data_IF_461548504906
#
_entry.id   IF_461548504906
#
_cell.length_a   1.000
_cell.length_b   1.000
_cell.length_c   1.000
_cell.angle_alpha   90.00
_cell.angle_beta   90.00
_cell.angle_gamma   90.00
#
_symmetry.space_group_name_H-M   'P 1'
#
loop_
_entity.id
_entity.type
_entity.pdbx_description
1 polymer ?
#
# COMPACT_ATOMS: atom_id res chain seq x y z
N UNK A 1 -6.65 -81.43 -21.63
CA UNK A 1 -6.46 -80.26 -20.61
C UNK A 1 -5.47 -78.80 -20.95
N UNK A 2 -5.37 -78.22 -21.38
CA UNK A 2 -4.55 -76.96 -21.91
C UNK A 2 -5.88 -75.81 -22.93
N UNK A 3 -6.54 -75.26 -22.46
CA UNK A 3 -7.13 -74.53 -23.24
C UNK A 3 -7.33 -73.22 -22.00
N UNK A 4 -6.92 -72.54 -21.33
CA UNK A 4 -6.90 -71.88 -19.97
C UNK A 4 -5.94 -70.91 -19.62
N UNK A 5 -5.36 -70.76 -20.61
CA UNK A 5 -3.98 -69.72 -20.55
C UNK A 5 -3.62 -68.61 -21.76
N UNK A 6 -4.78 -68.40 -22.45
CA UNK A 6 -5.05 -67.28 -23.61
C UNK A 6 -5.65 -66.34 -23.35
N UNK A 7 -6.74 -66.15 -22.14
CA UNK A 7 -8.07 -65.15 -21.98
C UNK A 7 -7.42 -63.99 -20.83
N UNK A 8 -6.35 -63.76 -20.46
CA UNK A 8 -5.71 -62.66 -19.47
C UNK A 8 -5.07 -61.72 -20.53
N UNK A 9 -4.79 -62.19 -22.29
CA UNK A 9 -3.93 -61.08 -22.73
C UNK A 9 -5.13 -60.16 -22.84
N UNK A 10 -6.34 -60.59 -23.62
CA UNK A 10 -7.12 -59.80 -24.19
C UNK A 10 -7.92 -58.55 -23.56
N UNK A 11 -7.76 -58.71 -21.83
CA UNK A 11 -8.61 -57.84 -21.37
C UNK A 11 -8.12 -56.36 -21.01
N UNK A 12 -6.69 -56.42 -20.96
CA UNK A 12 -5.46 -55.15 -20.94
C UNK A 12 -5.68 -54.42 -22.40
N UNK A 13 -6.33 -54.92 -23.23
CA UNK A 13 -6.29 -54.27 -24.84
C UNK A 13 -8.07 -53.30 -24.83
N UNK A 14 -9.15 -53.67 -23.93
CA UNK A 14 -10.58 -53.23 -23.72
C UNK A 14 -9.94 -52.16 -22.12
N UNK A 15 -9.63 -51.79 -21.70
CA UNK A 15 -9.27 -51.04 -21.19
C UNK A 15 -8.90 -49.48 -21.44
N UNK A 16 -8.36 -49.28 -22.54
CA UNK A 16 -7.59 -48.05 -22.77
C UNK A 16 -8.87 -47.03 -23.20
N UNK A 17 -9.97 -47.17 -22.71
CA UNK A 17 -11.23 -46.50 -23.19
C UNK A 17 -12.13 -46.18 -21.46
N UNK A 18 -10.87 -45.99 -20.78
CA UNK A 18 -11.18 -44.56 -19.68
C UNK A 18 -10.78 -43.67 -20.33
N UNK A 19 -11.05 -42.79 -20.73
CA UNK A 19 -10.49 -40.72 -20.93
C UNK A 19 -9.61 -40.71 -19.93
N UNK A 20 -8.28 -41.25 -20.22
CA UNK A 20 -7.18 -40.57 -19.25
C UNK A 20 -7.27 -39.18 -19.73
N UNK A 21 -7.83 -38.52 -19.04
CA UNK A 21 -7.78 -37.35 -18.63
C UNK A 21 -6.15 -37.27 -18.30
N UNK A 22 -5.01 -37.19 -19.16
CA UNK A 22 -3.56 -37.26 -18.76
C UNK A 22 -3.39 -35.72 -17.82
N UNK A 23 -2.74 -35.54 -17.33
CA UNK A 23 -2.85 -34.31 -16.53
C UNK A 23 -2.13 -32.99 -17.45
N UNK A 24 -3.26 -32.67 -17.34
CA UNK A 24 -3.41 -31.28 -18.74
C UNK A 24 -2.68 -29.85 -17.58
N UNK A 25 -1.43 -29.68 -17.90
CA UNK A 25 -0.60 -28.70 -17.17
C UNK A 25 -1.03 -27.33 -17.83
N UNK A 26 -0.92 -26.34 -17.27
CA UNK A 26 -1.51 -25.08 -17.91
C UNK A 26 -0.38 -24.39 -18.77
N UNK A 27 -0.66 -23.33 -19.78
CA UNK A 27 0.26 -22.95 -20.59
C UNK A 27 1.26 -21.97 -20.11
N UNK A 28 2.35 -22.07 -20.33
CA UNK A 28 3.56 -21.22 -19.98
C UNK A 28 2.71 -19.55 -20.19
N UNK A 29 2.11 -19.15 -21.10
CA UNK A 29 1.47 -18.09 -21.05
C UNK A 29 0.52 -17.25 -20.74
N UNK A 30 -0.50 -18.37 -19.90
CA UNK A 30 -0.94 -18.38 -18.92
C UNK A 30 -0.72 -18.67 -17.18
N UNK A 31 0.34 -18.77 -17.53
CA UNK A 31 1.10 -18.75 -16.03
C UNK A 31 1.66 -17.15 -15.46
N UNK A 32 2.34 -16.64 -16.54
CA UNK A 32 3.12 -15.48 -17.11
C UNK A 32 2.05 -14.66 -16.94
N UNK A 33 0.95 -14.50 -17.45
CA UNK A 33 -0.14 -13.59 -17.78
C UNK A 33 -1.31 -13.89 -15.95
N UNK A 34 -1.08 -14.52 -15.64
CA UNK A 34 -1.82 -14.62 -13.81
C UNK A 34 -0.54 -14.28 -12.97
N UNK A 35 0.91 -14.21 -13.23
CA UNK A 35 2.00 -13.63 -12.45
C UNK A 35 1.90 -12.33 -12.65
N UNK A 36 2.01 -11.79 -13.90
CA UNK A 36 1.51 -10.51 -13.98
C UNK A 36 0.58 -9.37 -13.69
N UNK A 37 -1.00 -10.18 -13.75
CA UNK A 37 -2.07 -9.44 -12.90
C UNK A 37 -1.56 -9.29 -11.03
N UNK A 38 -0.65 -10.07 -11.41
CA UNK A 38 -0.55 -10.62 -9.33
C UNK A 38 -0.03 -9.07 -9.05
N UNK A 39 1.31 -8.95 -9.65
CA UNK A 39 2.28 -7.84 -9.35
C UNK A 39 2.01 -6.94 -9.67
N UNK A 40 0.89 -6.71 -10.85
CA UNK A 40 0.12 -5.39 -11.08
C UNK A 40 -0.41 -4.94 -10.11
N UNK A 41 -1.77 -5.59 -9.42
CA UNK A 41 -2.47 -5.54 -8.19
C UNK A 41 -1.24 -5.01 -7.27
N UNK A 42 -0.39 -5.30 -6.91
CA UNK A 42 0.78 -5.28 -5.69
C UNK A 42 1.00 -3.92 -5.69
N UNK A 43 1.50 -3.63 -7.46
CA UNK A 43 1.59 -2.42 -7.71
C UNK A 43 0.54 -1.03 -7.58
N UNK A 44 -0.45 -1.34 -7.82
CA UNK A 44 -1.99 -0.46 -7.83
C UNK A 44 -2.15 -0.33 -6.16
N UNK A 45 -1.62 -1.16 -5.43
CA UNK A 45 -1.78 -0.98 -3.82
C UNK A 45 -0.64 -0.03 -2.82
N UNK A 46 0.39 -0.63 -3.73
CA UNK A 46 1.73 0.76 -3.33
C UNK A 46 1.17 2.19 -4.11
N UNK A 47 0.73 2.17 -5.13
CA UNK A 47 0.16 3.67 -5.32
C UNK A 47 -0.85 3.99 -4.64
N UNK A 48 -1.99 3.29 -4.43
CA UNK A 48 -2.87 3.95 -3.56
C UNK A 48 -2.11 4.39 -2.28
N UNK A 49 -1.50 3.84 -1.60
CA UNK A 49 -0.90 3.98 -0.20
C UNK A 49 -0.16 5.17 -0.24
N UNK A 50 0.58 5.40 -1.63
CA UNK A 50 2.02 6.57 -1.32
C UNK A 50 0.54 7.82 -2.13
N UNK A 51 -0.65 7.66 -2.29
CA UNK A 51 -1.19 8.71 -2.95
C UNK A 51 -2.04 9.62 -1.69
N UNK A 52 -3.12 8.14 -0.54
CA UNK A 52 -3.22 8.56 0.44
C UNK A 52 -2.27 9.07 1.77
N UNK A 53 -0.91 8.64 1.79
CA UNK A 53 -0.25 9.13 2.71
C UNK A 53 0.52 10.23 2.50
N UNK A 54 0.56 10.79 0.80
CA UNK A 54 0.77 12.46 0.02
C UNK A 54 -0.58 13.19 0.77
N UNK A 55 -1.62 13.05 0.70
CA UNK A 55 -2.81 13.70 0.92
C UNK A 55 -3.22 13.55 2.29
N UNK A 56 -2.50 13.37 3.10
CA UNK A 56 -2.55 12.81 4.32
C UNK A 56 -1.55 14.51 4.97
N UNK A 57 -0.30 13.68 4.44
CA UNK A 57 0.67 14.90 4.67
C UNK A 57 0.37 16.44 4.48
N UNK A 58 -0.19 16.35 3.09
CA UNK A 58 -1.04 17.86 3.02
C UNK A 58 -1.83 18.70 3.86
N UNK A 59 -2.73 17.44 4.07
CA UNK A 59 -4.04 17.73 4.52
C UNK A 59 -3.22 17.88 6.08
N UNK A 60 -2.56 17.77 6.60
CA UNK A 60 -2.56 17.53 8.34
C UNK A 60 -1.29 18.67 7.99
N UNK A 61 -0.80 19.57 7.20
CA UNK A 61 0.33 20.36 7.06
C UNK A 61 -0.26 21.75 7.27
N UNK A 62 -1.48 21.86 6.55
CA UNK A 62 -2.31 22.67 6.51
C UNK A 62 -3.07 22.87 7.96
N UNK A 63 -3.32 22.19 8.98
CA UNK A 63 -4.09 22.18 10.06
C UNK A 63 -3.15 22.63 11.58
N UNK A 64 -1.48 22.15 10.75
CA UNK A 64 -0.37 22.62 11.62
C UNK A 64 -0.25 23.84 11.60
N UNK A 65 -0.14 24.10 9.88
CA UNK A 65 -0.06 25.96 9.63
C UNK A 65 -1.25 26.66 10.41
N UNK A 66 -2.06 26.06 10.39
CA UNK A 66 -3.46 26.82 11.13
C UNK A 66 -3.16 27.13 12.78
N UNK A 67 -2.86 26.13 13.15
CA UNK A 67 -2.90 25.86 14.80
C UNK A 67 -1.44 26.96 14.85
N UNK A 68 -0.05 26.96 14.54
CA UNK A 68 0.55 28.13 14.48
C UNK A 68 0.06 29.16 14.34
N UNK A 69 -0.36 29.54 13.23
CA UNK A 69 -0.60 30.61 13.11
C UNK A 69 -2.10 31.51 14.68
N UNK A 70 -2.77 30.49 15.06
CA UNK A 70 -3.98 30.95 15.80
C UNK A 70 -3.04 31.07 17.30
N UNK A 71 -2.00 29.82 17.23
CA UNK A 71 -0.96 30.01 18.68
C UNK A 71 -0.47 31.37 18.44
N UNK A 72 -0.20 32.07 17.51
CA UNK A 72 1.01 33.04 17.19
C UNK A 72 -0.09 33.97 17.55
N UNK A 73 -1.43 35.08 17.85
CA UNK A 73 -2.11 35.50 18.13
C UNK A 73 -2.47 35.61 19.45
N UNK A 74 -2.71 34.45 20.28
CA UNK A 74 -3.20 34.45 20.94
C UNK A 74 -1.10 34.88 21.99
N UNK A 75 -0.68 34.85 21.33
CA UNK A 75 0.54 35.69 22.41
C UNK A 75 0.38 36.94 22.63
N UNK A 76 -0.26 37.83 21.71
CA UNK A 76 -0.29 38.92 22.50
C UNK A 76 0.99 39.98 22.16
N UNK A 77 0.98 41.33 22.16
CA UNK A 77 2.23 42.36 21.91
C UNK A 77 2.54 43.13 22.84
N UNK A 78 2.41 41.88 24.30
CA UNK A 78 2.27 42.92 25.76
C UNK A 78 4.11 43.17 26.04
N UNK A 79 4.27 43.60 26.83
CA UNK A 79 5.77 43.59 27.45
C UNK A 79 6.63 42.51 28.10
N UNK A 80 5.56 42.29 29.15
CA UNK A 80 5.35 41.28 30.16
C UNK A 80 4.27 40.15 29.99
N UNK A 81 4.28 39.39 29.31
CA UNK A 81 3.18 38.28 28.26
C UNK A 81 3.13 37.39 29.60
N UNK A 82 3.79 36.55 30.65
CA UNK A 82 3.71 35.79 31.22
C UNK A 82 3.48 36.55 33.13
N UNK A 83 3.06 37.83 33.15
CA UNK A 83 2.76 38.59 34.45
C UNK A 83 1.21 39.05 34.17
N UNK A 84 1.02 39.37 32.70
CA UNK A 84 -0.82 39.80 32.60
C UNK A 84 -1.42 38.36 32.08
N UNK A 85 -1.25 37.54 31.94
CA UNK A 85 -1.82 36.58 31.07
C UNK A 85 -3.14 36.23 32.14
N UNK A 86 -4.40 35.94 31.56
CA UNK A 86 -5.68 35.45 32.15
C UNK A 86 -5.45 33.80 32.09
N UNK A 87 -6.09 33.15 32.88
CA UNK A 87 -5.78 31.79 32.84
C UNK A 87 -6.34 31.16 31.68
N UNK A 88 -7.13 31.90 30.94
CA UNK A 88 -7.69 30.74 29.70
C UNK A 88 -7.17 30.97 28.70
N UNK A 89 -6.27 31.99 28.52
CA UNK A 89 -5.44 32.04 27.60
C UNK A 89 -4.40 30.88 27.72
N UNK A 90 -4.02 30.67 28.83
CA UNK A 90 -2.95 29.54 29.22
C UNK A 90 -3.67 28.35 28.34
N UNK A 91 -4.85 27.46 28.71
CA UNK A 91 -5.06 26.88 28.50
C UNK A 91 -5.47 26.31 27.07
N UNK A 92 -5.54 27.02 26.49
CA UNK A 92 -5.83 27.31 24.58
C UNK A 92 -4.22 27.40 24.39
N UNK A 93 -3.15 27.92 24.79
CA UNK A 93 -2.07 27.61 24.21
C UNK A 93 -1.24 26.48 24.73
N UNK A 94 -1.64 25.65 25.84
CA UNK A 94 -1.15 24.26 26.13
C UNK A 94 -1.83 23.17 24.89
N UNK A 95 -3.31 23.33 24.39
CA UNK A 95 -3.83 22.62 23.78
C UNK A 95 -3.27 23.10 22.33
N UNK A 96 -3.22 24.10 22.29
CA UNK A 96 -2.42 24.36 20.68
C UNK A 96 -0.75 24.05 20.75
N UNK A 97 0.07 24.16 21.87
CA UNK A 97 1.03 23.29 21.61
C UNK A 97 1.01 21.71 21.59
N UNK A 98 0.20 21.24 21.99
CA UNK A 98 -0.17 19.35 22.48
C UNK A 98 -0.55 19.28 20.58
N UNK A 99 -1.22 20.03 19.51
CA UNK A 99 -1.70 19.74 18.86
C UNK A 99 -0.62 19.90 17.77
N UNK A 100 0.03 21.32 17.75
CA UNK A 100 1.31 21.14 17.14
C UNK A 100 2.57 20.27 17.06
N UNK A 101 2.21 19.86 18.54
CA UNK A 101 3.49 18.64 18.50
C UNK A 101 3.02 17.30 17.82
N UNK A 102 2.25 17.12 18.23
CA UNK A 102 1.20 15.68 17.88
C UNK A 102 1.25 15.62 15.99
N UNK A 103 1.07 16.78 15.69
CA UNK A 103 1.00 17.43 14.37
C UNK A 103 2.27 17.12 13.24
N UNK A 104 3.23 17.66 14.32
CA UNK A 104 5.03 17.81 13.40
C UNK A 104 5.53 16.06 14.03
N UNK A 105 4.94 15.60 14.60
CA UNK A 105 5.52 14.35 15.02
C UNK A 105 4.71 13.30 13.61
N UNK A 106 3.68 13.20 13.90
CA UNK A 106 3.17 12.89 12.37
C UNK A 106 3.28 12.65 10.78
N UNK A 107 3.59 14.64 10.62
CA UNK A 107 4.17 14.83 9.46
C UNK A 107 5.30 14.07 9.14
N UNK A 108 5.92 13.78 10.22
CA UNK A 108 7.65 13.17 10.15
C UNK A 108 7.26 11.41 9.83
N UNK A 109 6.51 10.96 10.83
CA UNK A 109 6.00 9.75 10.24
C UNK A 109 5.32 9.81 8.55
N UNK A 110 5.29 10.62 8.44
CA UNK A 110 4.54 9.99 7.11
C UNK A 110 5.70 10.69 6.13
N UNK A 111 6.66 11.62 6.25
CA UNK A 111 8.14 11.75 5.38
C UNK A 111 8.17 10.42 5.28
N UNK A 112 8.90 9.76 6.37
CA UNK A 112 9.21 8.30 6.25
C UNK A 112 8.63 7.39 5.86
N UNK A 113 7.30 7.40 5.80
CA UNK A 113 6.35 6.54 5.32
C UNK A 113 6.37 6.43 3.64
N UNK A 114 6.53 7.77 3.00
CA UNK A 114 6.18 8.19 2.05
C UNK A 114 7.23 7.72 1.19
N UNK A 115 8.85 7.91 1.63
CA UNK A 115 9.67 7.79 1.36
C UNK A 115 10.33 5.88 0.93
N UNK A 116 9.61 5.45 2.10
CA UNK A 116 9.93 3.83 2.07
C UNK A 116 8.87 3.60 1.41
N UNK A 117 8.13 3.75 0.91
CA UNK A 117 6.78 3.34 -0.39
C UNK A 117 7.05 4.15 -1.93
N UNK A 118 7.83 5.18 -1.89
CA UNK A 118 8.62 5.41 -3.06
C UNK A 118 9.84 4.33 -3.47
N UNK A 119 10.38 4.04 -2.67
CA UNK A 119 11.35 3.03 -3.03
C UNK A 119 11.00 1.19 -2.82
N UNK A 120 10.02 1.41 -2.17
CA UNK A 120 9.34 0.02 -2.88
C UNK A 120 8.74 0.50 -4.04
N UNK A 121 8.07 0.82 -4.22
CA UNK A 121 7.83 1.58 -6.10
C UNK A 121 8.85 1.24 -6.82
N UNK A 122 9.43 1.99 -6.85
CA UNK A 122 10.93 1.72 -7.65
C UNK A 122 11.72 0.51 -7.82
N UNK A 123 11.75 -0.20 -6.76
CA UNK A 123 12.39 -1.26 -6.41
C UNK A 123 11.31 -2.50 -7.25
N UNK A 124 10.36 -2.22 -7.41
CA UNK A 124 9.43 -3.19 -8.35
C UNK A 124 9.12 -2.70 -9.83
N UNK A 125 9.22 -1.25 -9.63
CA UNK A 125 9.85 -1.10 -11.57
C UNK A 125 11.24 -1.55 -12.10
N UNK A 126 12.19 -1.33 -11.31
CA UNK A 126 13.47 -2.03 -11.66
C UNK A 126 13.38 -3.34 -11.73
N UNK A 127 12.65 -4.15 -11.01
CA UNK A 127 12.62 -5.76 -10.99
C UNK A 127 11.40 -6.10 -12.08
N UNK A 128 10.45 -5.50 -12.30
CA UNK A 128 9.73 -6.19 -13.40
C UNK A 128 9.55 -5.18 -14.47
N UNK A 129 10.32 -4.16 -14.94
CA UNK A 129 10.27 -3.26 -16.37
C UNK A 129 9.09 -3.61 -17.25
N UNK A 130 8.57 -4.75 -17.48
CA UNK A 130 7.38 -5.04 -18.45
C UNK A 130 6.26 -4.46 -17.87
N UNK A 131 5.74 -4.00 -16.46
CA UNK A 131 4.79 -3.11 -15.94
C UNK A 131 5.05 -1.57 -16.51
N UNK A 132 3.89 -1.44 -16.99
CA UNK A 132 3.45 -0.01 -17.36
C UNK A 132 2.65 0.53 -16.30
N UNK A 133 3.37 1.40 -15.91
CA UNK A 133 3.10 2.31 -14.89
C UNK A 133 1.43 2.63 -15.31
N UNK A 134 0.25 2.95 -14.39
CA UNK A 134 -0.69 3.14 -14.58
C UNK A 134 -0.62 4.68 -15.23
N UNK A 135 -1.51 4.56 -16.28
CA UNK A 135 -1.18 5.80 -17.25
C UNK A 135 -2.77 6.62 -16.55
N UNK A 136 -1.91 7.51 -15.63
CA UNK A 136 -3.23 8.51 -14.94
C UNK A 136 -3.52 9.57 -16.05
N UNK A 137 -5.27 8.75 -16.28
CA UNK A 137 -5.82 9.23 -17.34
C UNK A 137 -5.86 11.16 -16.63
N UNK A 138 -5.04 12.33 -17.08
CA UNK A 138 -5.55 13.67 -16.64
C UNK A 138 -6.87 14.34 -17.03
#
# INVERSE_FOLDING_TARGET
MFQLFLRARAHNFLSSRREDKGFKARTIERDAETDRVRIEAVMVAIDTALRDAEREQVGLGRRVDDALARASVTFGNGTDEYLEREPIDSHHQDLFAADISNGQRRLKELANTIAHLRFIRTAMLTRFPNLKPPQLNS
#
